data_IF_701045299936
#
_entry.id   IF_701045299936
#
_cell.length_a   1.000
_cell.length_b   1.000
_cell.length_c   1.000
_cell.angle_alpha   90.00
_cell.angle_beta   90.00
_cell.angle_gamma   90.00
#
_symmetry.space_group_name_H-M   'P 1'
#
loop_
_entity.id
_entity.type
_entity.pdbx_description
1 polymer ?
#
# COMPACT_ATOMS: atom_id res chain seq x y z
N UNK A 1 0.82 -5.14 -10.61
CA UNK A 1 1.11 -4.54 -9.66
C UNK A 1 1.25 -5.95 -8.55
N UNK A 2 2.00 -6.29 -8.42
CA UNK A 2 2.33 -7.57 -7.18
C UNK A 2 1.86 -6.83 -6.02
N UNK A 3 1.11 -7.18 -4.96
CA UNK A 3 0.96 -6.26 -3.83
C UNK A 3 1.61 -7.12 -2.68
N UNK A 4 2.14 -6.36 -1.76
CA UNK A 4 2.90 -6.76 -0.90
C UNK A 4 2.30 -7.68 0.53
N UNK A 5 2.42 -9.11 0.90
CA UNK A 5 1.63 -8.49 1.98
C UNK A 5 2.03 -8.10 3.18
N UNK A 6 1.17 -7.64 4.05
CA UNK A 6 0.69 -6.82 5.17
C UNK A 6 -0.01 -5.85 5.39
N UNK A 7 0.27 -5.01 6.34
CA UNK A 7 -0.95 -3.75 6.57
C UNK A 7 -0.92 -2.65 5.75
N UNK A 8 -2.18 -2.72 5.22
CA UNK A 8 -2.77 -1.45 4.63
C UNK A 8 -2.71 -0.48 5.39
N UNK A 9 -2.12 0.87 4.90
CA UNK A 9 -2.25 1.94 5.30
C UNK A 9 -1.84 3.31 4.60
N UNK A 10 -2.49 4.27 5.14
CA UNK A 10 -1.66 5.65 4.05
C UNK A 10 -0.45 6.25 5.70
N UNK A 11 0.13 6.40 4.53
CA UNK A 11 1.77 7.37 4.89
C UNK A 11 1.18 8.69 4.85
N UNK A 12 1.15 9.43 6.03
CA UNK A 12 0.81 11.07 5.54
C UNK A 12 2.28 11.76 6.59
N UNK A 13 2.80 12.47 5.93
CA UNK A 13 4.00 13.24 6.00
C UNK A 13 3.43 14.92 5.93
N UNK A 14 3.25 15.46 7.05
CA UNK A 14 3.64 16.66 7.39
C UNK A 14 3.70 17.32 8.30
N UNK A 15 3.99 19.00 8.37
CA UNK A 15 4.29 19.68 9.45
C UNK A 15 5.67 19.10 10.30
N UNK A 16 6.31 18.65 9.65
CA UNK A 16 8.31 18.04 9.89
C UNK A 16 8.04 16.51 10.60
N UNK A 17 6.74 15.67 10.18
CA UNK A 17 6.50 14.85 10.96
C UNK A 17 5.80 13.68 9.77
N UNK A 18 6.36 12.26 9.88
CA UNK A 18 5.07 11.60 8.93
C UNK A 18 4.87 10.46 10.05
N UNK A 19 3.31 10.11 9.65
CA UNK A 19 2.97 8.56 10.72
C UNK A 19 1.79 8.28 9.31
N UNK A 20 1.86 6.31 9.76
CA UNK A 20 1.01 5.75 9.41
C UNK A 20 -0.34 5.79 9.42
N UNK A 21 -1.03 5.90 9.24
CA UNK A 21 -2.61 5.60 9.91
C UNK A 21 -3.26 4.10 9.12
N UNK A 22 -3.99 3.02 9.77
CA UNK A 22 -4.70 2.00 9.01
C UNK A 22 -6.17 2.59 8.80
N UNK A 23 -6.54 1.68 8.17
CA UNK A 23 -7.73 2.02 7.96
C UNK A 23 -8.85 2.49 8.07
N UNK A 24 -9.25 1.91 9.93
CA UNK A 24 -9.80 2.43 11.08
C UNK A 24 -9.34 3.44 11.33
N UNK A 25 -8.57 4.18 11.10
CA UNK A 25 -7.73 5.29 11.90
C UNK A 25 -6.74 5.33 12.70
N UNK A 26 -6.11 4.33 13.38
CA UNK A 26 -5.45 4.28 14.30
C UNK A 26 -4.18 4.24 13.42
N UNK A 27 -3.03 5.10 14.40
CA UNK A 27 -1.39 4.93 14.48
C UNK A 27 -1.08 4.01 14.20
N UNK A 28 0.03 3.39 13.27
CA UNK A 28 0.59 2.09 13.63
C UNK A 28 2.14 2.64 13.90
N UNK A 29 2.63 3.41 13.04
CA UNK A 29 4.22 3.96 13.74
C UNK A 29 4.10 6.01 12.92
N UNK A 30 5.08 6.54 13.36
CA UNK A 30 5.67 7.36 13.83
C UNK A 30 6.93 8.11 13.69
N UNK A 31 7.47 8.42 12.77
CA UNK A 31 9.27 9.00 12.36
C UNK A 31 8.70 9.86 11.74
N UNK A 32 10.54 10.49 11.61
CA UNK A 32 11.26 11.57 10.43
C UNK A 32 11.75 10.88 9.17
N UNK A 33 10.50 11.06 7.86
CA UNK A 33 10.88 10.76 6.84
C UNK A 33 11.31 11.78 5.97
N UNK A 34 12.11 11.12 4.49
CA UNK A 34 12.82 12.28 3.67
C UNK A 34 11.88 12.65 2.38
N UNK A 35 10.60 11.75 2.61
CA UNK A 35 9.28 12.52 1.55
C UNK A 35 9.18 14.52 2.14
N UNK A 36 8.87 15.29 1.33
CA UNK A 36 8.11 16.40 1.51
C UNK A 36 7.46 16.92 2.48
N UNK A 37 7.73 17.31 3.38
CA UNK A 37 6.91 17.69 4.85
C UNK A 37 7.09 16.57 5.89
N UNK A 38 8.05 15.38 5.65
CA UNK A 38 8.52 14.11 6.64
C UNK A 38 9.30 14.36 7.72
N UNK A 39 10.03 15.50 7.58
CA UNK A 39 11.18 16.07 8.66
C UNK A 39 11.06 17.44 8.74
N UNK A 40 11.82 17.96 9.63
CA UNK A 40 11.83 19.17 9.85
C UNK A 40 13.16 19.65 8.38
N UNK A 41 13.46 18.73 8.24
CA UNK A 41 14.50 19.17 7.12
C UNK A 41 14.21 19.69 5.55
N UNK A 42 12.97 18.62 5.75
CA UNK A 42 11.75 18.50 4.64
C UNK A 42 10.42 19.26 4.58
N UNK A 43 10.11 19.98 5.62
CA UNK A 43 9.38 21.02 5.76
C UNK A 43 9.20 21.97 4.67
N UNK A 44 7.59 22.00 4.32
CA UNK A 44 7.43 22.99 3.25
C UNK A 44 6.88 24.13 4.04
N UNK A 45 7.03 25.33 3.47
CA UNK A 45 6.42 26.48 3.51
C UNK A 45 4.93 26.79 4.52
N UNK A 46 3.76 26.05 4.04
CA UNK A 46 2.58 25.88 3.72
C UNK A 46 1.72 24.67 4.12
N UNK A 47 2.62 24.25 5.17
CA UNK A 47 2.20 22.82 5.86
C UNK A 47 1.61 21.89 4.51
N UNK A 48 1.83 22.04 3.68
CA UNK A 48 1.34 21.00 2.45
C UNK A 48 2.23 19.89 2.76
N UNK A 49 1.13 18.65 2.56
CA UNK A 49 1.50 17.06 3.16
C UNK A 49 1.66 16.22 2.23
N UNK A 50 2.26 14.94 2.24
CA UNK A 50 2.54 13.90 0.91
C UNK A 50 1.59 13.06 1.21
N UNK A 51 0.70 12.49 0.87
CA UNK A 51 0.07 11.34 1.55
C UNK A 51 0.19 10.35 0.67
N UNK A 52 0.60 8.92 1.13
CA UNK A 52 1.04 7.68 0.19
C UNK A 52 -0.31 6.82 0.63
N UNK A 53 -0.43 5.84 -0.31
CA UNK A 53 -0.99 4.54 0.00
C UNK A 53 -0.16 3.59 -0.11
N UNK A 54 0.08 2.81 1.06
CA UNK A 54 0.93 1.78 1.85
C UNK A 54 0.75 0.20 1.76
N UNK A 55 1.62 -0.53 1.65
CA UNK A 55 1.67 -1.84 2.60
C UNK A 55 2.61 -1.94 3.62
N UNK A 56 2.33 -2.22 4.48
CA UNK A 56 3.87 -2.41 5.64
C UNK A 56 3.89 -3.40 5.39
N UNK A 57 5.53 -4.16 5.14
CA UNK A 57 5.90 -5.46 5.22
C UNK A 57 7.10 -5.61 6.65
N UNK A 58 6.36 -5.82 7.54
CA UNK A 58 6.79 -5.59 8.50
C UNK A 58 7.82 -6.86 8.86
N UNK A 59 8.38 -7.79 8.14
CA UNK A 59 10.22 -8.52 7.97
C UNK A 59 11.59 -7.51 7.41
N UNK A 60 10.72 -6.54 6.88
CA UNK A 60 11.90 -5.63 6.57
C UNK A 60 11.79 -4.17 6.77
N UNK A 61 10.80 -3.97 7.76
CA UNK A 61 9.95 -2.57 8.03
C UNK A 61 10.27 -1.61 7.13
N UNK A 62 9.48 -2.25 6.15
CA UNK A 62 9.40 -1.43 4.82
C UNK A 62 8.03 -0.93 4.21
N UNK A 63 7.72 0.03 4.15
CA UNK A 63 6.59 0.68 3.61
C UNK A 63 6.56 0.80 2.04
N UNK A 64 5.92 -0.23 1.37
CA UNK A 64 5.77 -0.57 -0.14
C UNK A 64 4.67 0.78 -0.33
N UNK A 65 4.98 1.35 -1.01
CA UNK A 65 4.19 2.54 -1.36
C UNK A 65 3.53 1.61 -3.13
N UNK A 66 2.42 2.28 -2.93
CA UNK A 66 0.99 1.48 -4.28
C UNK A 66 0.35 2.43 -4.90
N UNK A 67 0.24 3.57 -4.00
CA UNK A 67 0.00 4.41 -5.23
C UNK A 67 0.15 6.11 -4.12
N UNK A 68 -0.20 7.13 -4.66
CA UNK A 68 0.09 8.55 -4.09
C UNK A 68 -1.24 9.57 -4.61
N UNK A 69 -1.42 10.05 -3.39
CA UNK A 69 -2.56 10.91 -3.68
C UNK A 69 -2.00 12.57 -3.53
N UNK A 70 -1.14 12.92 -2.90
CA UNK A 70 -0.46 14.44 -2.65
C UNK A 70 0.67 14.18 -2.39
N UNK A 71 1.64 15.07 -3.06
CA UNK A 71 3.26 15.26 -2.41
C UNK A 71 3.93 16.16 -2.65
N UNK A 72 4.40 16.94 -1.52
CA UNK A 72 4.57 18.19 -1.25
C UNK A 72 3.52 18.92 -1.75
N UNK A 73 2.55 18.82 -1.13
CA UNK A 73 1.02 19.66 -1.70
C UNK A 73 0.91 19.24 -2.84
N UNK A 74 1.10 18.99 -3.97
CA UNK A 74 0.86 18.88 -5.37
C UNK A 74 -0.62 17.65 -5.36
N UNK A 75 -1.48 17.97 -5.42
CA UNK A 75 -2.60 17.14 -5.86
C UNK A 75 -2.00 16.09 -6.97
N UNK A 76 -2.58 14.45 -6.83
CA UNK A 76 -2.08 13.68 -7.61
C UNK A 76 -3.88 12.63 -8.20
N UNK A 77 -4.97 13.28 -7.54
CA UNK A 77 -5.74 12.87 -7.60
C UNK A 77 -6.73 12.44 -8.82
N UNK A 78 -6.38 13.38 -9.70
CA UNK A 78 -7.32 13.18 -10.89
C UNK A 78 -6.19 13.58 -11.85
N UNK A 79 -4.65 12.73 -11.92
CA UNK A 79 -3.99 12.13 -12.55
C UNK A 79 -4.21 10.89 -12.89
N UNK A 80 -4.14 10.28 -13.63
CA UNK A 80 -4.31 8.54 -14.39
C UNK A 80 -3.09 7.97 -13.61
N UNK A 81 -3.37 6.88 -12.98
CA UNK A 81 -2.34 5.64 -12.56
C UNK A 81 -1.50 6.10 -13.30
N UNK A 82 -1.13 5.73 -14.53
CA UNK A 82 0.13 5.14 -15.36
C UNK A 82 1.11 6.44 -14.62
N UNK A 83 0.27 7.85 -14.97
CA UNK A 83 1.42 9.24 -14.21
C UNK A 83 1.79 8.92 -13.43
N UNK A 84 0.70 8.56 -11.75
CA UNK A 84 1.10 8.83 -10.61
C UNK A 84 2.23 7.37 -10.61
N UNK A 85 2.40 6.35 -11.19
CA UNK A 85 2.94 5.22 -10.82
C UNK A 85 4.74 5.81 -11.53
N UNK A 86 4.91 6.26 -12.64
CA UNK A 86 5.65 7.33 -13.21
C UNK A 86 6.12 8.07 -12.22
N UNK A 87 5.27 9.12 -11.71
CA UNK A 87 5.79 10.45 -10.97
C UNK A 87 6.24 9.77 -9.33
N UNK A 88 5.55 8.59 -9.09
CA UNK A 88 6.16 7.80 -7.57
C UNK A 88 7.15 7.63 -7.20
N UNK A 89 7.85 6.61 -8.98
CA UNK A 89 9.15 6.20 -8.70
C UNK A 89 10.37 6.85 -8.92
N UNK A 90 9.86 8.23 -9.87
CA UNK A 90 10.48 9.06 -9.95
C UNK A 90 10.74 9.87 -8.61
N UNK A 91 10.31 10.35 -7.78
CA UNK A 91 10.20 11.01 -6.86
C UNK A 91 11.02 10.23 -5.89
N UNK A 92 10.08 9.00 -5.52
CA UNK A 92 11.40 7.96 -4.36
C UNK A 92 12.93 7.86 -4.95
N UNK A 93 12.74 7.74 -6.19
CA UNK A 93 13.88 7.70 -6.87
C UNK A 93 15.10 8.85 -6.67
N UNK A 94 14.83 10.01 -5.68
CA UNK A 94 15.34 11.25 -6.06
C UNK A 94 15.28 11.77 -4.75
N UNK A 95 15.01 11.13 -3.88
CA UNK A 95 14.99 11.25 -2.13
C UNK A 95 16.47 10.55 -2.18
N UNK A 96 17.26 11.71 -1.09
CA UNK A 96 18.31 11.03 -0.16
C UNK A 96 18.27 10.71 0.83
N UNK A 97 18.79 9.72 1.03
CA UNK A 97 19.00 8.55 2.11
C UNK A 97 19.09 9.69 3.62
N UNK A 98 18.05 9.26 4.26
CA UNK A 98 18.46 10.26 5.41
C UNK A 98 19.35 10.07 6.29
N UNK A 99 20.41 11.34 7.19
CA UNK A 99 21.36 11.18 7.80
C UNK A 99 21.44 10.21 8.49
N UNK A 100 20.36 10.53 9.32
CA UNK A 100 20.23 9.08 10.34
C UNK A 100 19.45 8.04 9.98
N UNK A 101 19.97 6.79 10.31
CA UNK A 101 19.41 5.25 10.20
C UNK A 101 17.78 5.51 10.48
N UNK A 102 16.92 6.03 9.04
CA UNK A 102 15.60 5.78 9.62
C UNK A 102 14.59 4.45 10.27
N UNK A 103 14.39 3.98 10.91
CA UNK A 103 13.57 3.12 11.48
C UNK A 103 12.90 2.15 10.48
N UNK A 104 12.40 2.67 9.49
CA UNK A 104 11.34 2.86 8.12
C UNK A 104 11.72 2.82 6.92
N UNK A 105 11.81 2.52 6.01
CA UNK A 105 12.13 2.20 4.55
C UNK A 105 10.87 2.85 3.72
N UNK A 106 10.77 3.69 2.84
CA UNK A 106 10.05 4.14 1.75
C UNK A 106 10.24 3.34 0.57
N UNK A 107 9.47 2.71 -0.25
CA UNK A 107 9.76 1.79 -1.45
C UNK A 107 8.88 1.70 -2.49
N UNK A 108 9.06 2.45 -3.74
CA UNK A 108 7.66 1.87 -4.53
C UNK A 108 7.58 0.76 -5.08
N UNK A 109 6.61 0.26 -4.96
CA UNK A 109 5.99 -1.12 -5.27
C UNK A 109 6.06 -1.41 -6.68
N UNK A 110 6.91 -2.54 -7.19
CA UNK A 110 7.14 -2.32 -8.87
C UNK A 110 5.61 -2.76 -9.45
N UNK A 111 5.56 -2.45 -10.75
CA UNK A 111 4.61 -2.96 -11.69
C UNK A 111 5.34 -3.01 -12.92
N UNK A 112 4.04 -3.76 -13.67
CA UNK A 112 4.47 -4.05 -14.61
C UNK A 112 3.39 -3.71 -15.66
N UNK A 113 3.32 -4.22 -17.04
CA UNK A 113 2.35 -4.03 -18.06
C UNK A 113 1.47 -5.17 -17.78
N UNK A 114 0.01 -4.80 -17.83
CA UNK A 114 -1.25 -5.97 -18.11
C UNK A 114 -0.83 -6.87 -19.48
N UNK A 115 0.17 -7.17 -20.49
CA UNK A 115 0.47 -7.98 -20.78
C UNK A 115 0.97 -9.32 -20.76
N UNK A 116 1.31 -10.06 -21.53
CA UNK A 116 1.15 -11.75 -21.05
C UNK A 116 2.54 -11.99 -20.17
N UNK A 117 4.30 -10.88 -20.78
CA UNK A 117 4.95 -10.95 -19.96
C UNK A 117 4.84 -10.02 -18.44
N UNK A 118 4.49 -9.52 -18.41
CA UNK A 118 4.15 -8.03 -17.37
C UNK A 118 3.49 -9.05 -16.60
N UNK A 119 2.34 -10.11 -16.81
CA UNK A 119 1.49 -10.44 -15.62
C UNK A 119 2.44 -11.66 -14.88
N UNK A 120 3.16 -12.25 -16.02
CA UNK A 120 3.69 -13.77 -15.33
C UNK A 120 5.45 -13.11 -14.81
N UNK A 121 5.41 -12.24 -15.01
CA UNK A 121 6.34 -11.17 -13.88
C UNK A 121 5.77 -10.49 -12.96
N UNK A 122 4.88 -10.05 -12.65
CA UNK A 122 4.30 -9.70 -11.66
C UNK A 122 4.13 -10.81 -11.08
N UNK A 123 3.59 -12.10 -11.41
CA UNK A 123 2.52 -13.64 -10.38
C UNK A 123 3.89 -14.10 -10.33
N UNK A 124 5.05 -14.64 -11.12
CA UNK A 124 6.60 -16.01 -10.30
C UNK A 124 7.24 -15.15 -10.39
N UNK A 125 7.57 -13.55 -11.12
CA UNK A 125 8.91 -13.12 -10.99
C UNK A 125 9.56 -12.57 -9.03
N UNK A 126 11.00 -12.65 -8.99
CA UNK A 126 11.14 -12.21 -7.44
C UNK A 126 10.41 -11.24 -7.24
N UNK A 127 10.80 -11.00 -5.71
CA UNK A 127 9.98 -9.62 -5.09
C UNK A 127 10.70 -9.67 -3.77
N UNK A 128 11.16 -8.23 -3.39
CA UNK A 128 11.98 -8.39 -1.75
C UNK A 128 11.12 -8.48 -0.99
N UNK A 129 9.50 -9.21 -1.26
CA UNK A 129 8.78 -9.22 -0.24
C UNK A 129 7.15 -10.34 -0.08
N UNK A 130 7.32 -10.95 0.21
CA UNK A 130 6.42 -12.08 0.46
C UNK A 130 4.53 -11.50 -0.68
N UNK A 131 4.32 -12.29 -1.82
CA UNK A 131 3.10 -11.66 -2.83
C UNK A 131 1.77 -12.07 -1.67
N UNK A 132 0.48 -11.21 -1.62
CA UNK A 132 -0.31 -11.06 -1.41
C UNK A 132 -1.71 -11.11 -2.31
N UNK A 133 -1.32 -11.30 -3.63
CA UNK A 133 -2.17 -11.09 -4.66
C UNK A 133 -1.90 -10.28 -5.84
N UNK A 134 -2.43 -9.97 -6.59
CA UNK A 134 -2.05 -8.64 -7.93
C UNK A 134 -2.81 -8.13 -8.13
N UNK A 135 -2.79 -6.41 -7.82
CA UNK A 135 -3.56 -5.46 -7.94
C UNK A 135 -3.52 -4.83 -9.83
N UNK A 136 -4.86 -5.01 -10.30
CA UNK A 136 -4.61 -4.59 -11.59
C UNK A 136 -5.21 -3.16 -11.49
N UNK A 137 -4.61 -2.15 -11.84
CA UNK A 137 -5.06 -0.62 -12.16
C UNK A 137 -5.87 -0.28 -13.66
N UNK A 138 -6.58 0.52 -13.80
CA UNK A 138 -7.11 0.97 -15.13
C UNK A 138 -5.65 1.95 -15.35
N UNK A 139 -5.03 2.10 -16.44
CA UNK A 139 -4.19 2.50 -16.31
C UNK A 139 -4.45 4.42 -16.53
N UNK A 140 -5.95 4.93 -17.30
CA UNK A 140 -6.61 5.83 -17.24
C UNK A 140 -7.33 6.28 -16.17
N UNK A 141 -7.41 5.63 -15.36
CA UNK A 141 -7.67 6.14 -13.97
C UNK A 141 -7.41 6.61 -12.91
N UNK A 142 -7.68 7.54 -12.53
CA UNK A 142 -7.75 8.61 -11.43
C UNK A 142 -7.76 8.12 -10.30
N UNK A 143 -7.43 8.37 -9.26
CA UNK A 143 -7.42 8.19 -7.75
C UNK A 143 -8.78 8.15 -7.30
N UNK A 144 -9.60 6.84 -6.72
CA UNK A 144 -10.79 7.23 -6.29
C UNK A 144 -11.15 6.60 -4.79
N UNK A 145 -10.99 7.65 -4.08
CA UNK A 145 -11.62 7.35 -2.70
C UNK A 145 -12.20 6.00 -2.35
N UNK A 146 -11.98 4.65 -1.43
CA UNK A 146 -13.09 3.55 -1.44
C UNK A 146 -12.81 2.40 -2.40
N UNK A 147 -14.22 2.25 -2.29
CA UNK A 147 -14.09 0.44 -3.39
C UNK A 147 -14.25 1.34 -4.36
N UNK A 148 -13.34 0.81 -5.92
CA UNK A 148 -13.50 1.42 -6.85
C UNK A 148 -13.21 0.52 -8.08
N UNK A 149 -13.84 0.73 -9.29
CA UNK A 149 -13.90 -0.72 -10.15
C UNK A 149 -12.45 -0.13 -10.96
N UNK A 150 -11.63 0.60 -10.61
CA UNK A 150 -10.52 1.56 -11.52
C UNK A 150 -9.88 -0.04 -10.83
N UNK A 151 -9.69 -0.63 -9.92
CA UNK A 151 -8.68 -1.30 -9.27
C UNK A 151 -9.20 -2.10 -8.34
N UNK A 152 -8.33 -3.32 -8.84
CA UNK A 152 -8.91 -4.86 -8.69
C UNK A 152 -8.11 -5.68 -8.33
N UNK A 153 -8.45 -6.51 -7.06
CA UNK A 153 -7.21 -7.56 -7.08
C UNK A 153 -7.53 -9.03 -7.09
N UNK A 154 -6.62 -9.82 -7.83
CA UNK A 154 -6.70 -10.77 -8.00
C UNK A 154 -6.09 -11.74 -6.85
N UNK A 155 -6.20 -13.10 -6.73
CA UNK A 155 -5.52 -13.97 -5.98
C UNK A 155 -5.85 -15.38 -6.15
N UNK A 156 -4.50 -16.59 -6.24
CA UNK A 156 -4.46 -17.95 -6.62
C UNK A 156 -3.50 -17.98 -5.72
N UNK A 157 -3.55 -19.31 -5.34
CA UNK A 157 -3.14 -19.69 -4.65
C UNK A 157 -1.35 -19.68 -4.56
N UNK A 158 -0.90 -19.55 -5.75
CA UNK A 158 0.53 -19.39 -6.08
C UNK A 158 1.11 -17.65 -5.90
N UNK A 159 0.00 -17.04 -5.42
CA UNK A 159 0.25 -15.55 -5.49
C UNK A 159 -0.18 -15.12 -3.83
N UNK A 160 -0.69 -15.67 -3.41
CA UNK A 160 -0.54 -15.75 -1.59
C UNK A 160 -0.93 -17.55 -1.17
N UNK A 161 -0.09 -16.65 0.19
CA UNK A 161 -0.63 -18.10 1.38
C UNK A 161 -1.72 -18.61 1.71
N UNK A 162 -2.83 -17.07 1.75
CA UNK A 162 -4.08 -17.46 2.08
C UNK A 162 -5.34 -17.62 1.58
N UNK A 163 -4.90 -18.48 -0.21
CA UNK A 163 -6.02 -18.86 -0.51
C UNK A 163 -5.37 -20.53 -0.67
N UNK A 164 -7.02 -20.88 -0.23
CA UNK A 164 -6.70 -22.60 0.11
C UNK A 164 -7.42 -22.81 -1.43
N UNK A 165 -6.81 -24.30 -2.14
CA UNK A 165 -7.41 -24.64 -3.36
C UNK A 165 -8.55 -25.87 -3.15
N UNK A 166 -8.66 -26.17 -1.70
CA UNK A 166 -9.40 -27.31 -1.44
C UNK A 166 -11.19 -27.19 -2.22
N UNK A 167 -12.19 -25.96 -2.51
CA UNK A 167 -13.27 -26.07 -3.00
C UNK A 167 -13.54 -24.62 -3.22
N UNK A 168 -12.99 -24.03 -4.94
CA UNK A 168 -13.06 -23.24 -4.77
C UNK A 168 -13.49 -21.80 -3.90
N UNK A 169 -13.49 -21.99 -3.19
CA UNK A 169 -13.16 -20.73 -1.88
C UNK A 169 -12.09 -19.96 -1.34
N UNK A 170 -12.18 -18.75 -1.66
CA UNK A 170 -11.52 -17.88 -0.68
C UNK A 170 -11.90 -17.65 0.45
N UNK A 171 -10.55 -17.92 0.80
CA UNK A 171 -10.18 -17.88 2.32
C UNK A 171 -9.94 -16.62 2.52
N UNK A 172 -10.55 -15.91 4.15
CA UNK A 172 -9.68 -14.86 4.36
C UNK A 172 -8.94 -15.12 5.54
N UNK A 173 -7.96 -15.36 6.16
CA UNK A 173 -7.75 -15.62 7.77
C UNK A 173 -7.80 -14.24 8.98
N UNK A 174 -8.56 -14.55 9.33
CA UNK A 174 -8.79 -13.57 10.28
C UNK A 174 -8.31 -13.79 11.83
N UNK A 175 -7.99 -12.46 12.35
CA UNK A 175 -7.47 -12.61 14.07
C UNK A 175 -8.85 -12.65 14.77
N UNK A 176 -8.62 -13.25 15.99
CA UNK A 176 -9.91 -13.30 16.86
C UNK A 176 -9.30 -12.36 17.79
N UNK A 177 -9.56 -11.29 17.80
CA UNK A 177 -9.13 -10.51 19.41
C UNK A 177 -10.57 -10.21 20.27
N UNK A 178 -10.56 -10.32 21.11
CA UNK A 178 -11.70 -9.74 22.68
C UNK A 178 -12.71 -10.15 22.19
N UNK A 179 -13.26 -11.33 21.54
CA UNK A 179 -14.14 -11.67 20.82
C UNK A 179 -14.77 -10.90 19.53
N UNK A 180 -14.41 -10.34 18.53
CA UNK A 180 -14.32 -9.78 17.39
C UNK A 180 -13.10 -10.54 16.56
N UNK A 181 -13.67 -10.43 14.94
CA UNK A 181 -13.24 -11.00 14.39
C UNK A 181 -12.82 -9.82 13.49
N UNK A 182 -11.43 -9.90 13.03
CA UNK A 182 -10.13 -8.38 12.60
C UNK A 182 -9.41 -9.55 11.37
N UNK A 183 -9.46 -8.35 10.67
CA UNK A 183 -8.34 -8.64 9.54
C UNK A 183 -7.12 -8.40 9.70
N UNK A 184 -6.17 -8.48 9.05
CA UNK A 184 -4.34 -8.20 9.64
C UNK A 184 -4.28 -7.02 9.74
N UNK A 185 -4.88 -5.99 8.81
CA UNK A 185 -4.48 -4.56 9.08
C UNK A 185 -5.52 -3.89 10.53
N UNK A 186 -6.12 -4.90 10.89
CA UNK A 186 -6.86 -4.79 11.98
C UNK A 186 -8.69 -4.52 11.96
N UNK A 187 -8.90 -3.95 11.02
CA UNK A 187 -10.50 -3.88 10.60
C UNK A 187 -11.51 -4.89 10.96
N UNK A 188 -12.28 -4.54 11.97
CA UNK A 188 -13.49 -5.52 12.41
C UNK A 188 -14.36 -6.20 11.32
N UNK A 189 -14.41 -7.56 11.65
CA UNK A 189 -15.30 -8.17 10.37
C UNK A 189 -16.75 -8.61 11.19
N UNK A 190 -18.00 -7.44 10.60
CA UNK A 190 -19.37 -8.04 11.30
C UNK A 190 -19.66 -9.78 11.33
N UNK A 191 -20.17 -10.01 12.40
CA UNK A 191 -20.07 -11.31 12.74
C UNK A 191 -20.98 -11.46 11.80
N UNK A 192 -22.06 -11.41 10.72
CA UNK A 192 -22.77 -11.56 9.75
C UNK A 192 -22.27 -11.55 8.66
N UNK A 193 -21.38 -11.19 8.42
CA UNK A 193 -20.35 -11.82 7.15
C UNK A 193 -19.43 -12.89 7.33
N UNK A 194 -19.18 -13.12 9.06
CA UNK A 194 -18.53 -14.03 9.14
C UNK A 194 -18.77 -15.84 8.76
N UNK A 195 -20.48 -15.20 8.82
CA UNK A 195 -20.81 -16.90 8.92
C UNK A 195 -22.22 -16.88 7.61
N UNK A 196 -21.65 -16.22 6.84
CA UNK A 196 -22.09 -16.73 5.64
C UNK A 196 -21.25 -17.52 4.79
N UNK A 197 -21.09 -18.33 4.20
CA UNK A 197 -20.96 -19.55 3.39
C UNK A 197 -20.94 -18.57 2.18
N UNK A 198 -19.93 -18.23 1.39
CA UNK A 198 -19.54 -17.76 0.22
C UNK A 198 -19.82 -18.56 -0.76
#
# INVERSE_FOLDING_TARGET
MPRPEGKRCLVVASRGKTASRLPHGDVLHRWRSAVPSGSPQTATKDDQATVLECVFYEPSSTYYVVDVMTWGGYSLYDCTAEFRFYWLRTKLGELEPPEEAAPYVLAPAPYFDADGDGVLAAHGGPLPYLRDGLLFYAKQGHYALGPTPLVALFKDAACTRYFAADDDALFVVLRHERGELRTLDGTAVPRAAAAAPF
#
